data_IF_576382484419
#
_entry.id   IF_576382484419
#
_cell.length_a   1.000
_cell.length_b   1.000
_cell.length_c   1.000
_cell.angle_alpha   90.00
_cell.angle_beta   90.00
_cell.angle_gamma   90.00
#
_symmetry.space_group_name_H-M   'P 1'
#
loop_
_entity.id
_entity.type
_entity.pdbx_description
1 polymer ?
#
# COMPACT_ATOMS: atom_id res chain seq x y z
N UNK A 1 6.87 0.18 -6.54
CA UNK A 1 6.31 0.71 -7.14
C UNK A 1 5.57 0.39 -8.75
N UNK A 2 6.65 -0.37 -9.52
CA UNK A 2 5.40 -0.73 -11.06
C UNK A 2 4.76 -1.95 -10.87
N UNK A 3 4.99 -2.19 -9.69
CA UNK A 3 4.02 -3.63 -9.46
C UNK A 3 2.57 -2.80 -8.89
N UNK A 4 2.53 -1.95 -7.64
CA UNK A 4 1.56 -1.42 -7.30
C UNK A 4 0.96 -0.72 -8.60
N UNK A 5 1.63 0.43 -9.47
CA UNK A 5 0.83 0.68 -10.57
C UNK A 5 0.25 -0.48 -11.50
N UNK A 6 0.92 -1.56 -11.68
CA UNK A 6 -0.06 -2.32 -12.37
C UNK A 6 -1.09 -3.19 -11.88
N UNK A 7 -1.16 -3.73 -10.76
CA UNK A 7 -2.22 -4.06 -10.18
C UNK A 7 -3.79 -2.74 -9.90
N UNK A 8 -2.88 -1.70 -9.56
CA UNK A 8 -4.21 -0.69 -9.37
C UNK A 8 -4.67 -0.38 -11.09
N UNK A 9 -3.82 -0.64 -12.27
CA UNK A 9 -4.01 -0.88 -13.41
C UNK A 9 -5.36 -1.66 -13.75
N UNK A 10 -5.64 -2.95 -12.86
CA UNK A 10 -6.53 -3.60 -13.14
C UNK A 10 -8.50 -3.49 -12.23
N UNK A 11 -8.04 -2.66 -11.76
CA UNK A 11 -8.82 -2.26 -10.47
C UNK A 11 -8.53 -2.28 -9.27
N UNK A 12 -7.15 -3.18 -8.81
CA UNK A 12 -7.24 -3.51 -7.14
C UNK A 12 -6.89 -2.14 -6.19
N UNK A 13 -7.33 -2.53 -5.61
CA UNK A 13 -7.34 -1.22 -3.88
C UNK A 13 -5.02 -1.66 -3.71
N UNK A 14 -4.67 -0.70 -3.80
CA UNK A 14 -3.52 -0.83 -3.36
C UNK A 14 -2.89 0.04 -1.85
N UNK A 15 -2.45 -0.56 -1.35
CA UNK A 15 -1.46 -0.39 0.19
C UNK A 15 -0.38 -0.37 -0.38
N UNK A 16 0.80 0.74 -0.18
CA UNK A 16 2.06 1.07 -0.09
C UNK A 16 2.84 1.30 0.98
N UNK A 17 3.19 0.10 1.51
CA UNK A 17 3.97 -0.04 2.65
C UNK A 17 5.38 1.10 2.37
N UNK A 18 5.66 2.21 3.37
CA UNK A 18 7.13 2.40 3.67
C UNK A 18 7.79 2.43 5.15
N UNK A 19 9.29 1.83 4.92
CA UNK A 19 9.29 2.21 5.72
C UNK A 19 10.41 3.85 6.81
N UNK A 20 10.84 4.10 5.53
CA UNK A 20 11.25 5.19 6.04
C UNK A 20 10.83 6.81 4.82
N UNK A 21 10.78 6.33 3.75
CA UNK A 21 10.55 7.37 2.74
C UNK A 21 9.35 7.42 2.46
N UNK A 22 8.30 8.69 2.96
CA UNK A 22 6.96 8.90 2.85
C UNK A 22 6.81 9.26 1.44
N UNK A 23 7.61 10.04 0.94
CA UNK A 23 7.21 10.93 -0.33
C UNK A 23 7.30 10.09 -1.60
N UNK A 24 8.04 8.40 -1.72
CA UNK A 24 8.44 8.20 -2.59
C UNK A 24 6.97 7.26 -2.61
N UNK A 25 6.56 6.66 -1.31
CA UNK A 25 5.20 5.99 -1.21
C UNK A 25 3.78 7.07 -1.72
N UNK A 26 3.83 8.16 -1.23
CA UNK A 26 2.67 8.94 -1.47
C UNK A 26 3.06 9.78 -3.20
N UNK A 27 4.06 9.71 -3.38
CA UNK A 27 4.08 9.99 -5.40
C UNK A 27 3.26 8.79 -5.81
N UNK A 28 3.25 7.15 -5.38
CA UNK A 28 2.72 5.87 -5.67
C UNK A 28 1.23 6.15 -5.59
N UNK A 29 1.07 6.68 -4.44
CA UNK A 29 -0.52 7.00 -4.17
C UNK A 29 -1.25 7.90 -5.14
N UNK A 30 -0.60 8.56 -5.14
CA UNK A 30 -0.94 10.38 -5.91
C UNK A 30 -0.80 9.66 -7.87
N UNK A 31 -0.08 8.62 -8.09
CA UNK A 31 -0.16 8.43 -9.06
C UNK A 31 -1.19 7.92 -9.63
N UNK A 32 -1.52 6.57 -8.71
CA UNK A 32 -2.71 5.44 -8.52
C UNK A 32 -4.41 6.40 -8.52
N UNK A 33 -4.25 7.37 -8.18
CA UNK A 33 -5.46 8.06 -7.44
C UNK A 33 -5.74 9.28 -8.77
N UNK A 34 -5.00 9.67 -9.53
CA UNK A 34 -4.68 10.45 -10.76
C UNK A 34 -5.33 9.49 -11.72
N UNK A 35 -4.60 8.42 -11.68
CA UNK A 35 -5.75 7.57 -12.57
C UNK A 35 -6.76 6.82 -12.51
N UNK A 36 -7.80 7.26 -11.41
CA UNK A 36 -8.77 6.65 -11.06
C UNK A 36 -9.18 5.73 -9.96
N UNK A 37 -7.91 5.22 -9.29
CA UNK A 37 -7.47 3.79 -8.73
C UNK A 37 -7.99 4.42 -7.25
N UNK A 38 -7.73 3.19 -6.32
CA UNK A 38 -7.74 3.66 -4.83
C UNK A 38 -6.46 3.36 -4.06
N UNK A 39 -5.54 3.92 -3.91
CA UNK A 39 -4.38 3.77 -2.74
C UNK A 39 -4.07 4.66 -1.77
N UNK A 40 -3.29 4.01 -0.76
CA UNK A 40 -3.54 5.08 0.58
C UNK A 40 -1.90 4.27 0.82
N UNK A 41 -1.06 5.07 1.35
CA UNK A 41 0.71 5.08 1.97
C UNK A 41 0.40 4.90 3.16
N UNK A 42 0.79 3.75 4.04
CA UNK A 42 1.17 3.29 5.27
C UNK A 42 2.01 2.69 5.39
N UNK A 43 2.99 3.71 6.71
CA UNK A 43 4.24 3.54 7.31
C UNK A 43 4.40 2.11 8.07
N UNK A 44 5.37 1.40 7.88
CA UNK A 44 5.49 0.19 8.48
C UNK A 44 6.80 -0.51 8.27
N UNK A 45 7.49 -0.73 9.37
CA UNK A 45 8.88 -1.63 9.15
C UNK A 45 8.37 -3.52 9.07
N UNK A 46 8.78 -3.71 8.46
CA UNK A 46 8.56 -5.02 8.06
C UNK A 46 9.24 -6.04 9.09
N UNK A 47 10.25 -5.39 9.60
CA UNK A 47 11.14 -6.09 10.48
C UNK A 47 10.88 -5.94 11.75
N UNK A 48 9.85 -5.50 12.44
CA UNK A 48 8.98 -5.15 13.70
C UNK A 48 7.53 -6.10 13.53
N UNK A 49 7.48 -7.36 14.37
CA UNK A 49 6.35 -7.63 13.99
C UNK A 49 4.87 -6.76 14.09
N UNK A 50 5.28 -5.79 15.31
CA UNK A 50 4.01 -4.71 15.91
C UNK A 50 3.84 -3.50 14.91
N UNK A 51 4.55 -3.33 14.09
CA UNK A 51 4.65 -2.63 12.72
C UNK A 51 3.94 -2.87 11.40
N UNK A 52 4.02 -4.29 11.44
CA UNK A 52 3.42 -5.33 10.97
C UNK A 52 2.34 -5.80 11.12
N UNK A 53 1.66 -5.66 12.32
CA UNK A 53 0.26 -6.18 12.71
C UNK A 53 -0.24 -4.57 12.37
N UNK A 54 0.07 -3.52 12.45
CA UNK A 54 -0.51 -2.23 12.55
C UNK A 54 -0.39 -2.26 10.84
N UNK A 55 -0.24 -2.18 10.37
CA UNK A 55 -0.22 -2.30 8.83
C UNK A 55 -1.21 -3.46 8.52
N UNK A 56 -1.61 -4.33 8.72
CA UNK A 56 -2.15 -5.18 8.42
C UNK A 56 -3.88 -4.84 8.91
N UNK A 57 -3.62 -4.56 10.02
CA UNK A 57 -4.79 -4.17 10.73
C UNK A 57 -5.44 -2.48 9.91
N UNK A 58 -4.59 -2.03 9.56
CA UNK A 58 -5.02 -0.76 8.63
C UNK A 58 -5.62 -0.92 7.43
N UNK A 59 -4.82 -2.11 6.88
CA UNK A 59 -5.57 -2.11 5.52
C UNK A 59 -6.51 -3.04 5.41
N UNK A 60 -7.08 -3.76 6.83
CA UNK A 60 -8.25 -4.80 6.94
C UNK A 60 -9.09 -3.43 7.13
N UNK A 61 -9.00 -3.01 8.14
CA UNK A 61 -10.18 -1.54 8.51
C UNK A 61 -10.44 -0.85 7.56
N UNK A 62 -9.33 -0.47 6.71
CA UNK A 62 -9.63 0.33 5.27
C UNK A 62 -10.62 -0.80 4.25
N UNK A 63 -9.89 -1.71 3.84
CA UNK A 63 -10.28 -2.57 2.53
C UNK A 63 -11.10 -3.95 3.24
N UNK A 64 -11.15 -4.10 3.95
CA UNK A 64 -11.77 -5.63 4.75
C UNK A 64 -11.30 -6.57 4.35
N UNK A 65 -10.37 -7.31 3.41
CA UNK A 65 -9.61 -7.70 3.37
C UNK A 65 -8.26 -7.59 2.60
N UNK A 66 -7.85 -8.88 2.33
CA UNK A 66 -6.19 -8.71 1.27
C UNK A 66 -6.15 -9.86 0.58
N UNK A 67 -6.02 -9.81 -0.67
CA UNK A 67 -6.44 -10.38 -1.71
C UNK A 67 -4.86 -10.70 -1.74
N UNK A 68 -3.85 -10.16 -2.18
CA UNK A 68 -2.10 -10.10 -2.37
C UNK A 68 -1.26 -9.68 -1.90
N UNK A 69 -0.33 -10.35 -0.98
CA UNK A 69 0.79 -9.61 -0.44
C UNK A 69 2.02 -9.97 -1.68
N UNK A 70 2.58 -8.70 -1.71
CA UNK A 70 3.90 -8.42 -2.08
C UNK A 70 4.92 -7.87 -1.32
N UNK A 71 5.79 -9.06 -1.17
CA UNK A 71 7.32 -8.61 -0.61
C UNK A 71 8.31 -7.98 -1.17
N UNK A 72 8.94 -6.61 -1.26
CA UNK A 72 8.95 -5.98 -2.53
C UNK A 72 10.00 -5.29 -1.72
#
# INVERSE_FOLDING_TARGET
KAIALALASQGLKVVVNYARSSTAAEEVVQTIVDGGGEAIAVQGDVSKTEEVDSLIKTTLDKFGRIDVLVNN
#
